data_IF_629530040148
#
_entry.id   IF_629530040148
#
_cell.length_a   1.000
_cell.length_b   1.000
_cell.length_c   1.000
_cell.angle_alpha   90.00
_cell.angle_beta   90.00
_cell.angle_gamma   90.00
#
_symmetry.space_group_name_H-M   'P 1'
#
loop_
_entity.id
_entity.type
_entity.pdbx_description
1 polymer ?
#
# COMPACT_ATOMS: atom_id res chain seq x y z
N UNK A 1 20.91 -7.62 -13.17
CA UNK A 1 20.16 -6.14 -12.92
C UNK A 1 18.85 -6.35 -12.44
N UNK A 2 18.33 -5.56 -11.83
CA UNK A 2 16.98 -5.59 -11.20
C UNK A 2 15.98 -4.52 -11.88
N UNK A 3 14.98 -4.93 -12.76
CA UNK A 3 13.63 -3.80 -13.29
C UNK A 3 12.46 -4.16 -12.49
N UNK A 4 12.39 -2.22 -11.72
CA UNK A 4 11.31 -2.34 -11.31
C UNK A 4 10.36 -2.04 -12.63
N UNK A 5 9.13 -2.77 -12.39
CA UNK A 5 7.86 -2.66 -13.33
C UNK A 5 6.53 -2.67 -12.33
N UNK A 6 5.80 -1.54 -13.06
CA UNK A 6 4.40 -2.02 -12.90
C UNK A 6 3.09 -2.83 -13.37
N UNK A 7 2.37 -3.58 -12.84
CA UNK A 7 1.88 -4.82 -13.30
C UNK A 7 1.17 -4.30 -15.03
N UNK A 8 0.45 -3.49 -14.82
CA UNK A 8 -0.03 -2.75 -16.08
C UNK A 8 0.84 -2.97 -17.13
N UNK A 9 2.34 -3.11 -17.35
CA UNK A 9 3.14 -2.92 -17.80
C UNK A 9 3.25 -4.30 -18.78
N UNK A 10 2.74 -5.57 -18.28
CA UNK A 10 2.51 -6.71 -18.40
C UNK A 10 1.38 -6.74 -19.67
N UNK A 11 0.60 -5.74 -19.71
CA UNK A 11 -0.49 -5.60 -20.96
C UNK A 11 0.15 -5.39 -21.91
N UNK A 12 1.24 -4.35 -21.80
CA UNK A 12 1.83 -3.87 -22.48
C UNK A 12 2.81 -4.71 -23.83
N UNK A 13 2.47 -4.88 -25.25
CA UNK A 13 2.89 -5.90 -25.99
C UNK A 13 3.96 -5.74 -26.39
N UNK A 14 5.07 -4.02 -26.47
CA UNK A 14 6.45 -3.95 -26.42
C UNK A 14 7.31 -4.45 -25.48
N UNK A 15 6.86 -4.52 -24.08
CA UNK A 15 7.31 -4.57 -22.92
C UNK A 15 7.33 -6.31 -22.65
N UNK A 16 6.14 -6.75 -22.96
CA UNK A 16 6.29 -8.10 -23.19
C UNK A 16 7.71 -8.56 -24.19
N UNK A 17 7.01 -7.68 -25.47
CA UNK A 17 8.71 -8.51 -26.48
C UNK A 17 9.92 -8.44 -25.74
N UNK A 18 9.92 -7.16 -25.35
CA UNK A 18 11.59 -6.72 -24.30
C UNK A 18 11.92 -7.76 -23.97
N UNK A 19 11.10 -7.62 -22.55
CA UNK A 19 11.15 -9.13 -21.61
C UNK A 19 11.58 -10.92 -22.51
N UNK A 20 10.72 -10.70 -23.20
CA UNK A 20 10.52 -12.02 -23.67
C UNK A 20 12.15 -12.37 -24.77
N UNK A 21 13.09 -11.57 -24.54
CA UNK A 21 14.68 -11.73 -24.96
C UNK A 21 15.33 -11.89 -23.99
N UNK A 22 15.20 -12.07 -22.73
CA UNK A 22 15.62 -11.68 -21.58
C UNK A 22 15.83 -13.03 -20.52
N UNK A 23 16.70 -13.41 -20.35
CA UNK A 23 16.90 -14.67 -19.24
C UNK A 23 16.28 -13.73 -18.33
N UNK A 24 15.59 -14.61 -17.45
CA UNK A 24 14.54 -13.81 -16.02
C UNK A 24 15.50 -14.54 -15.25
N UNK A 25 16.23 -14.60 -13.80
CA UNK A 25 16.15 -15.47 -12.95
C UNK A 25 15.43 -15.60 -11.79
N UNK A 26 14.41 -14.69 -11.29
CA UNK A 26 13.32 -14.39 -10.65
C UNK A 26 12.09 -12.99 -10.95
N UNK A 27 10.85 -13.54 -10.51
CA UNK A 27 9.61 -13.32 -10.67
C UNK A 27 9.50 -12.73 -8.97
N UNK A 28 9.70 -11.27 -9.19
CA UNK A 28 9.53 -10.67 -7.39
C UNK A 28 7.93 -9.73 -7.05
N UNK A 29 6.75 -10.27 -6.44
CA UNK A 29 5.70 -9.65 -6.01
C UNK A 29 5.72 -8.75 -4.85
N UNK A 30 6.35 -7.38 -4.87
CA UNK A 30 5.96 -6.20 -4.07
C UNK A 30 4.40 -6.37 -3.40
N UNK A 31 4.00 -5.87 -2.14
CA UNK A 31 2.63 -5.86 -1.88
C UNK A 31 2.16 -6.70 -2.35
N UNK A 32 2.52 -8.01 -2.08
CA UNK A 32 1.87 -9.17 -2.59
C UNK A 32 0.20 -9.73 -1.96
N UNK A 33 0.01 -8.66 -1.23
CA UNK A 33 -1.33 -8.71 -0.61
C UNK A 33 -2.81 -7.89 -1.83
N UNK A 34 -1.44 -7.65 -2.95
CA UNK A 34 -2.98 -7.29 -4.06
C UNK A 34 -3.35 -8.27 -4.96
N UNK A 35 -2.55 -9.15 -4.87
CA UNK A 35 -3.39 -10.89 -5.37
C UNK A 35 -4.63 -11.40 -4.68
N UNK A 36 -4.64 -11.14 -3.33
CA UNK A 36 -6.11 -11.41 -2.62
C UNK A 36 -7.60 -10.80 -2.94
N UNK A 37 -8.39 -11.41 -3.20
CA UNK A 37 -9.65 -10.89 -2.93
C UNK A 37 -10.12 -9.41 -2.91
N UNK A 38 -9.41 -9.30 -1.35
CA UNK A 38 -9.77 -7.46 -0.94
C UNK A 38 -8.86 -6.65 -2.10
N UNK A 39 -7.89 -7.16 -2.63
CA UNK A 39 -6.74 -6.16 -3.60
C UNK A 39 -7.00 -5.86 -5.09
N UNK A 40 -7.61 -7.38 -5.45
CA UNK A 40 -8.23 -7.96 -6.58
C UNK A 40 -9.25 -6.54 -7.31
N UNK A 41 -9.98 -5.58 -6.39
CA UNK A 41 -10.68 -4.78 -6.80
C UNK A 41 -9.97 -3.63 -6.74
N UNK A 42 -8.78 -3.81 -6.30
CA UNK A 42 -7.82 -2.06 -6.60
C UNK A 42 -6.72 -2.29 -7.57
N UNK A 43 -6.06 -3.70 -7.83
CA UNK A 43 -5.04 -3.56 -8.40
C UNK A 43 -5.45 -5.14 -9.12
N UNK A 44 -6.44 -5.15 -10.74
CA UNK A 44 -6.37 -6.84 -11.11
C UNK A 44 -5.37 -7.29 -11.82
N UNK A 45 -4.67 -6.05 -12.58
CA UNK A 45 -3.22 -6.10 -13.29
C UNK A 45 -2.24 -7.53 -12.78
N UNK A 46 -2.12 -7.59 -10.99
CA UNK A 46 -1.42 -8.77 -10.54
C UNK A 46 -1.79 -10.06 -11.25
N UNK A 47 -3.09 -10.46 -11.26
CA UNK A 47 -3.45 -11.92 -12.20
C UNK A 47 -3.33 -11.70 -13.54
N UNK A 48 -3.52 -10.59 -14.33
CA UNK A 48 -2.44 -10.75 -15.55
C UNK A 48 -0.55 -11.17 -15.75
N UNK A 49 0.11 -10.79 -14.61
CA UNK A 49 1.35 -11.25 -14.35
C UNK A 49 1.37 -12.85 -14.27
N UNK A 50 0.82 -13.56 -13.24
CA UNK A 50 0.95 -14.79 -13.40
C UNK A 50 0.71 -15.67 -14.47
N UNK A 51 -0.13 -15.37 -15.58
CA UNK A 51 -0.52 -15.32 -16.94
C UNK A 51 1.05 -15.22 -17.33
N UNK A 52 0.85 -14.07 -17.74
CA UNK A 52 2.45 -13.84 -18.47
C UNK A 52 3.34 -14.70 -18.21
N UNK A 53 3.78 -14.95 -16.48
CA UNK A 53 5.15 -15.88 -16.44
C UNK A 53 4.79 -16.97 -16.95
N UNK A 54 3.74 -17.54 -16.74
CA UNK A 54 3.02 -18.92 -17.69
C UNK A 54 3.89 -19.25 -19.41
N UNK A 55 2.87 -17.97 -19.60
CA UNK A 55 3.05 -18.22 -21.28
C UNK A 55 4.70 -17.99 -21.57
N UNK A 56 5.43 -16.87 -20.74
CA UNK A 56 7.13 -16.67 -20.68
C UNK A 56 7.96 -17.89 -20.54
N UNK A 57 7.26 -18.79 -19.50
CA UNK A 57 8.00 -20.54 -19.16
C UNK A 57 7.94 -20.96 -20.38
N UNK A 58 6.28 -21.20 -20.84
CA UNK A 58 6.32 -22.16 -21.57
C UNK A 58 6.70 -23.48 -21.32
N UNK A 59 7.54 -23.91 -22.23
CA UNK A 59 8.41 -25.66 -21.37
C UNK A 59 9.51 -25.69 -20.86
N UNK A 60 9.96 -24.31 -20.67
CA UNK A 60 11.52 -24.02 -20.09
C UNK A 60 10.83 -24.11 -18.22
N UNK A 61 12.53 -23.97 -17.56
CA UNK A 61 12.11 -24.29 -16.39
C UNK A 61 11.67 -22.68 -16.00
N UNK A 62 10.81 -22.44 -15.00
CA UNK A 62 10.21 -22.10 -14.17
C UNK A 62 10.77 -21.00 -13.48
N UNK A 63 11.19 -19.86 -13.31
CA UNK A 63 12.27 -18.87 -12.68
C UNK A 63 11.48 -18.44 -10.72
N UNK A 64 12.54 -18.89 -10.32
CA UNK A 64 12.27 -18.42 -8.84
C UNK A 64 10.99 -17.18 -8.96
N UNK A 65 9.59 -17.67 -8.10
CA UNK A 65 8.46 -16.77 -7.29
C UNK A 65 8.91 -16.32 -5.95
N UNK A 66 9.21 -14.69 -5.37
CA UNK A 66 9.20 -14.50 -4.46
C UNK A 66 8.14 -13.49 -4.21
N UNK A 67 6.99 -13.47 -3.20
CA UNK A 67 6.13 -13.09 -2.82
C UNK A 67 6.20 -11.74 -1.37
N UNK A 68 6.13 -10.91 -1.75
CA UNK A 68 6.55 -9.81 0.24
C UNK A 68 5.40 -9.16 0.36
N UNK A 69 5.14 -8.97 1.39
CA UNK A 69 3.93 -8.22 2.06
C UNK A 69 4.07 -7.60 3.18
N UNK A 70 3.81 -6.51 3.80
CA UNK A 70 3.99 -6.05 5.40
C UNK A 70 2.84 -7.08 6.10
N UNK A 71 1.28 -6.59 5.16
CA UNK A 71 0.09 -7.20 5.78
C UNK A 71 -0.12 -8.55 5.18
N UNK A 72 -0.60 -9.41 5.73
CA UNK A 72 -1.17 -10.78 5.21
C UNK A 72 -1.71 -11.53 6.08
N UNK A 73 -3.53 -11.32 6.66
CA UNK A 73 -3.75 -12.28 7.37
C UNK A 73 -3.87 -13.65 6.74
N UNK A 74 -4.32 -14.50 7.51
CA UNK A 74 -4.52 -16.23 6.90
C UNK A 74 -5.11 -16.13 6.01
N UNK A 75 -6.39 -15.56 5.43
CA UNK A 75 -7.31 -15.56 4.62
C UNK A 75 -6.41 -15.15 3.11
N UNK A 76 -5.35 -13.89 3.47
CA UNK A 76 -4.78 -12.84 2.17
C UNK A 76 -3.75 -13.92 1.99
N UNK A 77 -2.86 -15.06 2.76
CA UNK A 77 -1.94 -15.72 2.47
C UNK A 77 -2.91 -16.76 1.30
N UNK A 78 -3.65 -17.35 1.90
CA UNK A 78 -3.98 -18.59 1.61
C UNK A 78 -4.75 -18.07 0.01
N UNK A 79 -4.60 -17.07 0.14
CA UNK A 79 -5.65 -16.54 -1.77
C UNK A 79 -4.07 -16.49 -2.39
N UNK A 80 -3.29 -15.55 -2.14
CA UNK A 80 -2.12 -15.98 -2.97
C UNK A 80 -1.16 -17.13 -2.85
N UNK A 81 -1.24 -17.82 -1.88
CA UNK A 81 -1.22 -19.37 -2.58
C UNK A 81 -1.94 -20.19 -3.46
N UNK A 82 -3.27 -19.83 -3.42
CA UNK A 82 -3.96 -20.43 -4.48
C UNK A 82 -3.88 -19.70 -5.17
N UNK A 83 -3.78 -18.88 -5.90
CA UNK A 83 -3.72 -18.11 -6.77
C UNK A 83 -2.65 -18.32 -7.75
N UNK A 84 -1.71 -18.63 -7.47
CA UNK A 84 -0.32 -19.18 -7.78
C UNK A 84 -0.15 -20.89 -8.08
N UNK A 85 -0.61 -21.45 -7.11
CA UNK A 85 -0.60 -22.96 -6.94
C UNK A 85 -2.23 -22.86 -8.76
N UNK A 86 -3.05 -22.38 -8.75
CA UNK A 86 -3.87 -22.49 -9.55
C UNK A 86 -3.37 -22.02 -11.27
N UNK A 87 -2.51 -20.92 -10.81
CA UNK A 87 -1.82 -20.41 -12.38
C UNK A 87 -1.11 -21.06 -12.78
N UNK A 88 0.07 -21.80 -12.16
CA UNK A 88 1.35 -21.95 -12.33
C UNK A 88 2.14 -23.26 -11.54
N UNK A 89 1.14 -23.92 -10.88
CA UNK A 89 1.21 -25.24 -10.07
C UNK A 89 2.39 -24.95 -9.04
N UNK A 90 2.43 -23.68 -8.48
CA UNK A 90 3.39 -23.72 -7.23
C UNK A 90 2.72 -23.49 -5.76
N UNK A 91 3.73 -24.69 -4.87
CA UNK A 91 3.47 -24.33 -3.56
C UNK A 91 4.89 -23.29 -3.00
N UNK A 92 4.39 -22.10 -1.95
CA UNK A 92 5.02 -21.38 -1.35
C UNK A 92 5.84 -22.12 -0.27
N UNK A 93 6.52 -21.98 0.25
CA UNK A 93 7.36 -22.39 1.74
C UNK A 93 6.95 -20.36 2.11
N UNK A 94 6.38 -20.79 3.33
CA UNK A 94 6.07 -19.40 3.82
C UNK A 94 6.97 -18.85 5.02
N UNK A 95 7.17 -17.57 5.17
CA UNK A 95 7.91 -17.57 6.20
C UNK A 95 7.24 -16.09 6.97
N UNK A 96 6.43 -16.52 8.11
CA UNK A 96 5.55 -15.62 8.60
C UNK A 96 6.65 -14.67 9.78
N UNK A 97 6.13 -12.66 9.15
CA UNK A 97 7.11 -12.41 9.93
C UNK A 97 6.10 -12.10 11.36
N UNK A 98 6.92 -11.38 12.32
CA UNK A 98 6.47 -10.31 13.35
C UNK A 98 5.44 -9.46 12.90
N UNK A 99 4.48 -8.97 14.03
CA UNK A 99 3.26 -7.85 14.21
C UNK A 99 3.51 -6.97 14.90
N UNK A 100 3.70 -7.98 16.12
CA UNK A 100 3.52 -6.98 17.43
C UNK A 100 4.75 -5.63 17.22
N UNK A 101 3.85 -4.43 18.20
CA UNK A 101 4.69 -3.51 17.45
C UNK A 101 4.75 -2.74 19.16
N UNK A 102 5.63 -2.81 20.08
CA UNK A 102 5.69 -2.64 21.72
C UNK A 102 5.73 -1.37 21.93
N UNK A 103 6.09 -0.54 21.13
CA UNK A 103 5.71 0.75 20.62
C UNK A 103 4.60 1.79 20.27
N UNK A 104 3.32 1.03 20.06
CA UNK A 104 2.23 1.66 19.62
C UNK A 104 1.24 1.31 20.99
N UNK A 105 0.19 2.57 20.63
CA UNK A 105 -1.08 2.28 22.16
C UNK A 105 -1.91 2.50 21.54
N UNK A 106 -2.79 1.53 20.84
CA UNK A 106 -4.19 1.75 20.34
C UNK A 106 -5.05 2.02 21.31
N UNK A 107 -5.99 2.97 21.07
CA UNK A 107 -6.94 3.49 21.68
C UNK A 107 -8.32 3.28 20.92
N UNK A 108 -9.61 3.03 21.64
CA UNK A 108 -11.10 3.13 20.83
C UNK A 108 -11.83 4.08 21.97
N UNK A 109 -12.30 5.09 21.03
CA UNK A 109 -12.68 6.19 22.10
C UNK A 109 -14.49 6.48 21.20
N UNK A 110 -15.66 6.12 21.58
CA UNK A 110 -17.08 6.40 21.42
C UNK A 110 -17.07 8.13 20.97
N UNK A 111 -17.14 8.71 19.59
CA UNK A 111 -17.31 9.67 19.58
C UNK A 111 -18.74 10.14 18.52
N UNK A 112 -19.74 10.78 18.97
CA UNK A 112 -20.76 11.27 18.53
C UNK A 112 -19.85 12.12 17.22
N UNK A 113 -20.39 12.03 15.74
CA UNK A 113 -20.56 12.51 14.45
C UNK A 113 -19.95 13.83 14.45
N UNK A 114 -20.91 14.80 14.83
CA UNK A 114 -20.83 16.21 15.40
C UNK A 114 -19.43 16.95 16.25
N UNK A 115 -18.83 15.95 16.75
CA UNK A 115 -18.08 16.52 17.89
C UNK A 115 -16.54 16.00 17.55
N UNK A 116 -16.48 15.08 16.56
CA UNK A 116 -15.43 14.47 15.94
C UNK A 116 -14.39 15.43 15.91
N UNK A 117 -14.72 16.57 15.26
CA UNK A 117 -13.13 17.75 14.68
C UNK A 117 -12.56 18.32 16.06
N UNK A 118 -13.64 18.78 17.22
CA UNK A 118 -13.27 19.18 18.46
C UNK A 118 -12.66 17.81 19.12
N UNK A 119 -12.22 16.68 19.02
CA UNK A 119 -12.12 15.68 19.81
C UNK A 119 -10.94 15.32 18.84
N UNK A 120 -10.86 15.44 17.90
CA UNK A 120 -9.17 15.12 16.99
C UNK A 120 -8.54 16.47 17.69
N UNK A 121 -8.85 17.72 17.38
CA UNK A 121 -8.02 18.76 17.95
C UNK A 121 -7.92 18.71 19.27
N UNK A 122 -8.38 18.24 20.85
CA UNK A 122 -8.20 17.68 21.31
C UNK A 122 -7.38 16.33 22.01
N UNK A 123 -7.15 16.06 20.83
CA UNK A 123 -6.40 14.75 21.08
C UNK A 123 -5.33 15.06 20.45
N UNK A 124 -5.19 15.84 19.53
CA UNK A 124 -3.70 16.05 19.15
C UNK A 124 -2.85 16.82 20.29
N UNK A 125 -3.73 18.00 20.67
CA UNK A 125 -3.69 18.56 21.99
C UNK A 125 -2.54 18.06 23.19
N UNK A 126 -3.42 17.14 23.14
CA UNK A 126 -3.14 16.26 24.66
C UNK A 126 -2.11 15.03 24.53
N UNK A 127 -1.81 14.93 22.95
CA UNK A 127 -0.51 14.13 22.72
C UNK A 127 0.75 15.12 22.40
N UNK A 128 0.24 15.89 21.15
CA UNK A 128 1.35 17.15 20.48
C UNK A 128 2.17 18.07 21.51
N UNK A 129 1.18 18.76 22.36
CA UNK A 129 1.52 19.95 23.14
C UNK A 129 2.80 19.27 24.21
N UNK A 130 3.09 18.49 24.52
CA UNK A 130 4.30 18.33 25.15
C UNK A 130 5.37 17.10 24.85
N UNK A 131 4.98 16.59 23.24
CA UNK A 131 6.17 16.19 22.89
C UNK A 131 6.28 16.48 21.42
N UNK A 132 7.56 16.22 21.15
CA UNK A 132 8.19 16.84 19.79
C UNK A 132 7.64 16.13 18.58
N UNK A 133 6.55 15.50 17.60
CA UNK A 133 6.35 14.68 16.20
C UNK A 133 5.21 15.57 15.22
N UNK A 134 4.49 14.35 14.54
CA UNK A 134 3.04 14.94 13.49
C UNK A 134 2.66 14.19 14.13
N UNK A 135 1.20 14.32 13.46
CA UNK A 135 0.25 13.57 13.38
C UNK A 135 -0.57 12.86 11.88
N UNK A 136 -1.15 11.75 11.78
CA UNK A 136 -1.84 11.50 10.50
C UNK A 136 -3.39 11.26 10.73
N UNK A 137 -3.93 12.15 10.62
CA UNK A 137 -5.16 11.81 10.53
C UNK A 137 -5.91 11.38 9.60
N UNK A 138 -6.58 10.15 9.94
CA UNK A 138 -7.68 9.53 8.49
C UNK A 138 -8.72 10.17 8.37
N UNK A 139 -9.63 10.75 7.38
CA UNK A 139 -10.68 11.04 6.74
C UNK A 139 -11.42 10.04 5.75
N UNK A 140 -12.80 10.09 5.97
CA UNK A 140 -13.08 9.26 5.09
C UNK A 140 -13.72 9.46 3.76
N UNK A 141 -13.29 11.00 3.41
CA UNK A 141 -13.93 11.17 1.89
C UNK A 141 -12.67 12.83 1.50
N UNK A 142 -12.34 13.27 0.31
CA UNK A 142 -11.41 14.06 -0.17
C UNK A 142 -12.09 15.46 0.97
N UNK A 143 -13.41 15.77 0.43
CA UNK A 143 -13.97 16.89 0.99
C UNK A 143 -13.89 16.75 2.54
N UNK A 144 -13.81 15.77 3.66
CA UNK A 144 -13.52 15.93 4.74
C UNK A 144 -12.18 16.01 5.24
N UNK A 145 -11.07 15.81 4.12
CA UNK A 145 -9.97 16.04 4.42
C UNK A 145 -9.84 17.39 4.30
N UNK A 146 -10.18 18.26 3.21
CA UNK A 146 -10.10 19.57 3.00
C UNK A 146 -10.54 20.51 4.37
N UNK A 147 -12.01 19.88 4.34
CA UNK A 147 -12.45 20.75 5.50
C UNK A 147 -11.83 20.50 6.98
N UNK A 148 -11.63 19.34 7.55
CA UNK A 148 -10.64 18.86 8.39
C UNK A 148 -9.62 19.52 8.64
N UNK A 149 -8.60 19.72 7.59
CA UNK A 149 -7.14 20.33 7.82
C UNK A 149 -7.60 21.89 7.63
N UNK A 150 -8.59 22.72 7.23
CA UNK A 150 -9.14 23.98 7.29
C UNK A 150 -9.64 24.36 9.33
N UNK A 151 -10.49 24.21 9.28
CA UNK A 151 -10.61 23.66 10.58
C UNK A 151 -9.75 23.55 11.18
N UNK A 152 -8.77 22.74 11.77
CA UNK A 152 -6.89 22.37 12.47
C UNK A 152 -6.26 23.84 12.23
N UNK A 153 -5.91 24.02 11.19
CA UNK A 153 -5.17 25.81 10.68
C UNK A 153 -6.02 26.76 11.53
N UNK A 154 -7.32 26.76 11.74
CA UNK A 154 -7.95 27.50 12.52
C UNK A 154 -8.15 27.21 13.74
N UNK A 155 -7.60 26.34 14.00
CA UNK A 155 -7.46 26.08 15.74
C UNK A 155 -5.88 25.91 16.09
N UNK A 156 -4.86 26.64 14.97
CA UNK A 156 -3.57 27.25 14.75
C UNK A 156 -2.38 26.37 14.58
N UNK A 157 -2.91 24.48 14.40
CA UNK A 157 -2.41 23.54 13.84
C UNK A 157 -1.38 23.72 12.36
N UNK A 158 0.09 23.65 12.32
CA UNK A 158 0.68 23.76 10.79
C UNK A 158 -0.10 21.94 10.44
N UNK A 159 -1.09 22.10 8.92
CA UNK A 159 -1.57 21.18 8.96
C UNK A 159 -2.10 21.63 7.21
N UNK A 160 -1.82 20.00 6.69
CA UNK A 160 -2.10 19.87 5.32
C UNK A 160 -2.57 18.94 4.78
N UNK A 161 -4.40 18.79 4.42
CA UNK A 161 -4.99 17.98 3.38
C UNK A 161 -3.97 17.42 2.37
N UNK A 162 -4.37 15.65 2.45
CA UNK A 162 -3.60 15.11 1.51
C UNK A 162 -4.60 13.86 1.04
N UNK A 163 -4.65 14.01 -0.35
CA UNK A 163 -5.52 13.26 -1.00
C UNK A 163 -5.29 12.90 -2.89
N UNK A 164 -5.42 12.11 -3.82
CA UNK A 164 -5.66 11.56 -4.70
C UNK A 164 -5.56 12.59 -5.47
N UNK A 165 -6.45 13.39 -5.22
CA UNK A 165 -7.13 15.09 -6.51
C UNK A 165 -5.90 15.85 -6.09
N UNK A 166 -4.86 15.85 -5.17
CA UNK A 166 -3.97 16.99 -5.42
C UNK A 166 -3.05 16.52 -6.37
N UNK A 167 -3.05 17.68 -7.18
CA UNK A 167 -1.48 17.61 -8.25
C UNK A 167 -0.37 16.98 -7.60
N UNK A 168 1.02 16.17 -8.14
CA UNK A 168 1.93 15.46 -7.83
C UNK A 168 2.59 15.92 -7.03
N UNK A 169 2.96 17.34 -7.82
CA UNK A 169 4.13 18.30 -7.07
C UNK A 169 4.00 18.80 -6.09
N UNK A 170 2.52 19.05 -5.25
CA UNK A 170 1.75 19.70 -4.16
C UNK A 170 2.44 18.74 -3.38
N UNK A 171 1.80 17.23 -3.81
CA UNK A 171 1.99 16.07 -3.00
C UNK A 171 3.01 15.49 -2.55
N UNK A 172 4.16 15.76 -3.38
CA UNK A 172 5.75 15.72 -3.22
C UNK A 172 6.04 16.72 -2.15
N UNK A 173 5.39 17.84 -2.62
CA UNK A 173 6.18 19.16 -1.49
C UNK A 173 5.25 18.78 0.05
N UNK A 174 4.45 18.63 0.13
CA UNK A 174 3.44 18.03 1.50
C UNK A 174 4.05 16.81 1.91
N UNK A 175 4.34 16.02 1.52
CA UNK A 175 5.34 14.81 2.11
C UNK A 175 6.59 15.23 2.52
N UNK A 176 7.18 15.64 1.94
CA UNK A 176 8.57 16.53 2.14
C UNK A 176 8.78 17.02 3.72
N UNK A 177 8.03 18.19 3.33
CA UNK A 177 7.60 18.80 4.52
C UNK A 177 6.93 18.16 5.78
N UNK A 178 6.05 17.47 5.64
CA UNK A 178 5.88 16.47 6.65
C UNK A 178 7.14 15.79 7.34
N UNK A 179 7.44 14.93 6.47
CA UNK A 179 8.91 14.31 7.10
C UNK A 179 9.80 15.09 7.95
N UNK A 180 10.15 16.66 7.15
CA UNK A 180 10.92 17.20 7.59
C UNK A 180 10.40 18.08 8.94
N UNK A 181 9.18 17.70 9.41
CA UNK A 181 8.32 18.08 10.78
C UNK A 181 8.31 19.91 10.40
N UNK A 182 7.90 20.30 9.39
CA UNK A 182 7.33 21.34 8.95
C UNK A 182 6.02 21.72 8.34
#
# INVERSE_FOLDING_TARGET
>A
GILLVSPEQFRNKAFRRAIGQRQIGAWIFDEAHCLSKWGIDFRPDYLYVSRFIREYTGAGRLAQIGCFTATAKPDVLADIQSHFQDSLGIEFKVFPGGHERMNLNFDVLPCPRAEKWVRTDSLLHDHLDRQEGGAVVFVSSRKNAEELSDFLIGQGWSCRHFHAGIDPNTKTDIQDDFKAGR
#
